data_IF_224165143729
#
_entry.id   IF_224165143729
#
_cell.length_a   1.000
_cell.length_b   1.000
_cell.length_c   1.000
_cell.angle_alpha   90.00
_cell.angle_beta   90.00
_cell.angle_gamma   90.00
#
_symmetry.space_group_name_H-M   'P 1'
#
loop_
_entity.id
_entity.type
_entity.pdbx_description
1 polymer ?
#
# COMPACT_ATOMS: atom_id res chain seq x y z
N UNK A 1 10.98 35.80 -52.71
CA UNK A 1 11.22 36.70 -52.72
C UNK A 1 10.82 38.26 -52.40
N UNK A 2 11.45 38.13 -51.52
CA UNK A 2 11.37 39.54 -50.72
C UNK A 2 11.28 39.83 -49.46
N UNK A 3 12.39 41.08 -48.43
CA UNK A 3 12.76 40.92 -47.56
C UNK A 3 11.85 41.98 -47.44
N UNK A 4 11.78 42.31 -46.06
CA UNK A 4 11.61 43.76 -44.88
C UNK A 4 11.96 43.21 -43.08
N UNK A 5 12.83 42.92 -42.96
CA UNK A 5 13.54 44.36 -41.85
C UNK A 5 13.05 44.56 -40.74
N UNK A 6 14.23 44.28 -39.78
CA UNK A 6 14.31 44.39 -38.53
C UNK A 6 13.67 46.45 -38.07
N UNK A 7 12.84 46.08 -36.69
CA UNK A 7 13.30 47.05 -35.81
C UNK A 7 13.18 46.61 -34.28
N UNK A 8 14.15 46.76 -33.48
CA UNK A 8 14.67 46.19 -32.68
C UNK A 8 14.05 46.23 -30.78
N UNK A 9 14.42 45.90 -29.56
CA UNK A 9 14.77 45.80 -28.33
C UNK A 9 13.63 46.72 -27.15
N UNK A 10 13.55 46.15 -26.08
CA UNK A 10 14.72 46.01 -25.08
C UNK A 10 14.00 44.82 -24.55
N UNK A 11 15.32 43.76 -23.58
CA UNK A 11 15.33 43.28 -22.80
C UNK A 11 15.05 43.91 -21.59
N UNK A 12 14.06 43.12 -20.80
CA UNK A 12 14.43 43.95 -19.21
C UNK A 12 13.26 44.88 -19.25
N UNK A 13 12.60 45.02 -18.02
CA UNK A 13 12.80 43.92 -17.06
C UNK A 13 11.28 43.32 -16.07
N UNK A 14 11.17 42.60 -16.37
CA UNK A 14 10.09 41.34 -16.08
C UNK A 14 11.09 40.31 -14.90
N UNK A 15 11.63 41.10 -14.27
CA UNK A 15 12.52 40.97 -12.91
C UNK A 15 11.44 41.48 -11.75
N UNK A 16 10.88 42.24 -11.95
CA UNK A 16 9.42 42.90 -11.14
C UNK A 16 8.21 41.71 -10.94
N UNK A 17 8.22 40.75 -11.09
CA UNK A 17 7.12 39.86 -11.23
C UNK A 17 7.03 38.74 -10.34
N UNK A 18 8.50 38.59 -9.45
CA UNK A 18 8.75 37.55 -8.44
C UNK A 18 8.24 38.58 -7.19
N UNK A 19 7.49 39.64 -7.12
CA UNK A 19 7.95 39.52 -5.82
C UNK A 19 6.00 40.00 -4.98
N UNK A 20 5.07 39.90 -6.12
CA UNK A 20 3.48 39.85 -5.73
C UNK A 20 2.62 38.57 -5.47
N UNK A 21 3.60 37.20 -5.02
CA UNK A 21 2.93 36.03 -5.24
C UNK A 21 3.23 35.43 -3.46
N UNK A 22 3.42 36.03 -2.45
CA UNK A 22 3.72 35.75 -1.32
C UNK A 22 2.93 36.54 -0.15
N UNK A 23 1.75 36.71 -0.40
CA UNK A 23 0.60 36.97 0.06
C UNK A 23 -1.29 36.60 -0.24
N UNK A 24 -0.88 35.12 -0.72
CA UNK A 24 -2.19 34.57 -0.06
C UNK A 24 -1.90 33.36 1.03
N UNK A 25 -1.49 33.84 2.37
CA UNK A 25 -1.71 33.40 2.90
C UNK A 25 -3.10 33.49 3.51
N UNK A 26 -3.75 33.11 4.11
CA UNK A 26 -4.82 33.39 5.16
C UNK A 26 -5.97 33.29 4.33
N UNK A 27 -6.92 32.51 4.43
CA UNK A 27 -7.97 32.32 5.10
C UNK A 27 -8.76 30.39 4.23
N UNK A 28 -7.98 29.24 5.16
CA UNK A 28 -7.72 28.25 4.81
C UNK A 28 -8.35 27.68 6.21
N UNK A 29 -8.34 28.08 7.10
CA UNK A 29 -9.15 27.05 8.65
C UNK A 29 -10.25 26.26 8.09
N UNK A 30 -9.80 25.58 7.27
CA UNK A 30 -10.27 23.60 7.01
C UNK A 30 -9.74 23.40 8.33
N UNK A 31 -10.69 23.69 9.50
CA UNK A 31 -10.32 22.26 10.63
C UNK A 31 -10.19 21.16 9.96
N UNK A 32 -9.02 20.77 9.82
CA UNK A 32 -8.92 19.34 9.25
C UNK A 32 -9.56 18.81 10.71
N UNK A 33 -9.96 17.63 10.75
CA UNK A 33 -10.33 17.11 11.82
C UNK A 33 -9.58 16.48 12.28
N UNK A 34 -8.85 16.28 13.09
CA UNK A 34 -8.50 15.39 13.65
C UNK A 34 -9.51 13.91 13.71
N UNK A 35 -8.99 13.43 12.57
CA UNK A 35 -9.88 12.06 12.77
C UNK A 35 -9.03 11.13 11.79
N UNK A 36 -8.37 10.07 12.27
CA UNK A 36 -8.42 9.70 13.35
C UNK A 36 -7.29 8.80 13.41
N UNK A 37 -6.70 7.65 14.68
CA UNK A 37 -5.42 7.33 14.78
C UNK A 37 -4.98 6.89 13.20
N UNK A 38 -4.25 5.97 12.92
CA UNK A 38 -3.93 5.70 12.03
C UNK A 38 -4.97 3.85 11.61
N UNK A 39 -6.09 4.14 11.07
CA UNK A 39 -6.87 3.14 11.01
C UNK A 39 -6.26 2.59 9.85
N UNK A 40 -5.64 1.87 9.46
CA UNK A 40 -4.97 0.76 8.29
C UNK A 40 -6.36 0.34 7.61
N UNK A 41 -7.41 1.08 6.61
CA UNK A 41 -8.41 0.98 6.33
C UNK A 41 -7.89 -0.53 5.39
N UNK A 42 -8.48 -2.10 5.88
CA UNK A 42 -8.29 -2.86 5.11
C UNK A 42 -8.46 -2.64 3.74
N UNK A 43 -8.08 -2.97 2.28
CA UNK A 43 -8.88 -2.95 0.99
C UNK A 43 -9.83 -3.73 0.72
N UNK A 44 -9.66 -4.94 1.50
CA UNK A 44 -10.71 -5.55 1.12
C UNK A 44 -10.75 -6.44 2.54
N UNK A 45 -12.18 -6.46 3.28
CA UNK A 45 -12.37 -7.22 4.25
C UNK A 45 -13.22 -8.53 4.41
N UNK A 46 -13.34 -9.51 4.79
CA UNK A 46 -13.72 -10.52 5.06
C UNK A 46 -13.97 -11.16 3.38
N UNK A 47 -12.38 -11.67 2.99
CA UNK A 47 -12.46 -12.18 1.66
C UNK A 47 -12.00 -13.50 1.70
N UNK A 48 -11.77 -14.43 1.30
CA UNK A 48 -11.51 -15.86 1.12
C UNK A 48 -10.11 -15.92 -0.28
N UNK A 49 -9.00 -16.42 0.13
CA UNK A 49 -7.77 -16.09 -0.79
C UNK A 49 -7.86 -17.58 -0.73
N UNK A 50 -7.69 -18.11 -1.78
CA UNK A 50 -6.97 -19.36 -2.08
C UNK A 50 -5.95 -19.40 -3.07
N UNK A 51 -4.40 -19.94 -2.63
CA UNK A 51 -3.52 -19.96 -3.09
C UNK A 51 -2.26 -21.31 -2.23
N UNK A 52 -1.49 -21.29 -2.97
CA UNK A 52 -0.15 -22.00 -2.38
C UNK A 52 0.40 -21.48 -1.17
N UNK A 53 0.69 -21.85 -0.42
CA UNK A 53 1.77 -22.07 0.94
C UNK A 53 3.17 -22.43 0.65
N UNK A 54 3.86 -20.76 0.04
CA UNK A 54 5.42 -21.12 0.01
C UNK A 54 6.07 -22.00 0.87
N UNK A 55 6.88 -22.73 0.11
CA UNK A 55 7.98 -23.71 0.99
C UNK A 55 9.80 -23.31 1.55
N UNK A 56 9.82 -22.01 0.69
CA UNK A 56 11.22 -21.15 0.96
C UNK A 56 10.79 -19.94 1.82
N UNK A 57 10.01 -19.59 2.04
CA UNK A 57 9.38 -18.36 3.32
C UNK A 57 9.89 -18.48 4.51
N UNK A 58 11.07 -17.80 5.23
CA UNK A 58 11.40 -18.19 6.28
C UNK A 58 11.10 -17.13 7.53
N UNK A 59 10.55 -16.01 7.13
CA UNK A 59 10.11 -15.18 8.00
C UNK A 59 8.90 -14.86 8.12
N UNK A 60 7.85 -16.06 8.07
CA UNK A 60 6.43 -15.93 8.44
C UNK A 60 5.75 -17.30 7.09
N UNK A 61 4.28 -16.79 7.32
CA UNK A 61 3.88 -17.41 6.04
C UNK A 61 3.44 -16.20 5.00
N UNK A 62 3.86 -17.29 3.98
CA UNK A 62 3.33 -16.54 2.67
C UNK A 62 2.65 -17.27 1.31
N UNK A 63 1.34 -16.94 0.99
CA UNK A 63 0.27 -17.21 0.28
C UNK A 63 0.65 -16.61 -0.92
N UNK A 64 1.12 -17.38 -2.05
CA UNK A 64 0.88 -17.30 -3.41
C UNK A 64 -0.52 -17.80 -4.10
N UNK A 65 -1.60 -17.04 -4.90
CA UNK A 65 -2.32 -17.23 -5.69
C UNK A 65 -2.05 -17.85 -6.99
N UNK A 66 -3.28 -18.62 -8.04
CA UNK A 66 -2.50 -19.12 -9.23
C UNK A 66 -1.85 -17.65 -10.10
N UNK A 67 -2.88 -16.66 -9.82
CA UNK A 67 -2.74 -15.39 -10.54
C UNK A 67 -1.23 -14.67 -10.30
N UNK A 68 -0.30 -15.26 -9.16
CA UNK A 68 1.41 -14.81 -8.94
C UNK A 68 0.80 -13.68 -8.30
N UNK A 69 0.01 -13.48 -7.71
CA UNK A 69 -0.28 -12.57 -6.41
C UNK A 69 0.19 -13.05 -5.11
N UNK A 70 1.42 -12.46 -4.25
CA UNK A 70 1.63 -12.89 -3.23
C UNK A 70 0.80 -12.17 -1.83
N UNK A 71 0.78 -12.91 -1.26
CA UNK A 71 0.27 -12.11 0.18
C UNK A 71 0.79 -12.76 1.82
N UNK A 72 1.33 -11.92 2.34
CA UNK A 72 1.70 -11.93 3.74
C UNK A 72 1.09 -12.30 4.59
N UNK A 73 0.52 -14.04 5.27
CA UNK A 73 -0.26 -14.22 5.81
C UNK A 73 0.39 -13.21 7.46
N UNK A 74 -0.58 -12.52 8.46
CA UNK A 74 -0.81 -12.21 9.48
C UNK A 74 -1.76 -12.85 10.29
N UNK A 75 -1.01 -13.93 11.64
CA UNK A 75 -1.85 -13.78 12.13
C UNK A 75 -1.76 -13.35 13.93
N UNK A 76 -3.27 -13.62 14.26
CA UNK A 76 -3.21 -12.63 15.85
C UNK A 76 -2.61 -13.36 16.43
N UNK A 77 -2.01 -12.53 17.55
CA UNK A 77 -1.03 -13.11 18.61
C UNK A 77 -1.93 -14.10 19.38
N UNK A 78 -2.94 -14.62 19.52
CA UNK A 78 -3.62 -15.28 19.87
C UNK A 78 -3.42 -16.94 19.55
N UNK A 79 -2.62 -16.79 18.03
CA UNK A 79 -2.02 -18.05 17.52
C UNK A 79 -0.93 -18.14 17.84
N UNK A 80 -0.35 -19.00 18.61
CA UNK A 80 1.04 -19.67 19.07
C UNK A 80 1.90 -19.95 17.95
N UNK A 81 3.04 -19.90 18.23
CA UNK A 81 4.51 -19.71 17.72
C UNK A 81 4.21 -21.53 17.17
N UNK A 82 4.05 -22.25 17.67
CA UNK A 82 3.59 -24.07 17.62
C UNK A 82 2.51 -24.31 16.11
N UNK A 83 1.63 -23.23 16.48
CA UNK A 83 0.50 -23.66 15.89
C UNK A 83 0.77 -23.31 14.67
N UNK A 84 1.72 -21.96 13.99
CA UNK A 84 1.77 -21.49 12.73
C UNK A 84 3.41 -22.33 12.27
N UNK A 85 3.86 -22.86 13.09
CA UNK A 85 4.88 -23.78 12.57
C UNK A 85 4.27 -25.37 12.04
N UNK A 86 3.02 -25.41 12.80
CA UNK A 86 2.67 -26.91 12.39
C UNK A 86 1.64 -26.66 10.93
N UNK A 87 1.16 -25.66 11.09
CA UNK A 87 0.82 -25.36 10.05
C UNK A 87 1.41 -25.15 8.27
N UNK A 88 2.47 -24.38 8.37
CA UNK A 88 3.38 -24.27 7.71
C UNK A 88 4.06 -25.50 7.35
N UNK A 89 4.36 -26.37 8.39
CA UNK A 89 5.00 -27.85 8.08
C UNK A 89 4.15 -28.92 7.50
N UNK A 90 2.92 -28.15 7.69
CA UNK A 90 1.41 -29.25 7.10
C UNK A 90 1.17 -28.72 5.37
N UNK A 91 0.97 -27.35 5.68
CA UNK A 91 0.89 -26.99 3.96
C UNK A 91 1.61 -26.43 3.35
N UNK A 92 2.60 -26.12 3.40
CA UNK A 92 3.49 -25.61 2.62
C UNK A 92 3.53 -26.66 1.81
N UNK A 93 4.13 -25.92 0.39
CA UNK A 93 3.57 -26.80 -1.46
C UNK A 93 2.26 -26.87 -1.21
N UNK A 94 1.23 -27.00 -0.35
CA UNK A 94 -0.17 -27.34 -0.48
C UNK A 94 -1.10 -25.99 -0.83
N UNK A 95 -1.90 -26.12 -1.58
CA UNK A 95 -3.12 -25.15 -1.86
C UNK A 95 -4.24 -24.92 -0.51
N UNK A 96 -4.25 -23.69 -0.09
CA UNK A 96 -5.27 -23.60 1.15
C UNK A 96 -5.75 -22.39 0.62
N UNK A 97 -7.35 -22.25 1.88
CA UNK A 97 -7.71 -20.97 1.31
C UNK A 97 -7.73 -20.66 2.95
N UNK A 98 -7.62 -19.36 3.07
CA UNK A 98 -7.57 -18.79 4.03
C UNK A 98 -8.46 -17.58 3.76
N UNK A 99 -9.35 -16.87 5.07
CA UNK A 99 -10.25 -15.69 5.28
C UNK A 99 -10.00 -15.05 5.72
N UNK A 100 -9.56 -13.65 5.54
CA UNK A 100 -9.31 -12.82 5.96
C UNK A 100 -9.43 -11.47 6.11
N UNK A 101 -8.59 -10.26 5.96
CA UNK A 101 -8.46 -9.14 5.73
C UNK A 101 -7.35 -8.53 4.86
N UNK A 102 -7.42 -7.76 3.93
CA UNK A 102 -6.39 -7.09 2.82
C UNK A 102 -5.56 -6.39 3.40
N UNK A 103 -4.60 -6.07 4.11
CA UNK A 103 -4.11 -5.08 4.29
C UNK A 103 -3.08 -4.78 2.77
N UNK A 104 -2.42 -3.53 2.60
CA UNK A 104 -1.34 -2.83 1.81
C UNK A 104 -0.07 -1.81 2.47
N UNK A 105 0.51 -2.55 2.12
CA UNK A 105 1.71 -1.92 3.40
C UNK A 105 2.33 -0.92 2.35
N UNK A 106 3.19 0.30 3.30
CA UNK A 106 3.54 1.15 2.69
C UNK A 106 4.68 0.80 1.65
N UNK A 107 5.47 -0.40 1.39
CA UNK A 107 5.70 -1.20 0.27
C UNK A 107 4.91 -1.01 -0.91
N UNK A 108 4.06 -1.51 -0.89
CA UNK A 108 3.11 -1.52 -1.43
C UNK A 108 2.36 -3.52 -1.55
N UNK A 109 3.38 -3.81 -0.65
CA UNK A 109 3.14 -5.50 -0.68
C UNK A 109 1.41 -5.77 0.23
N UNK A 110 1.52 -7.04 -0.30
CA UNK A 110 -0.28 -7.10 0.21
C UNK A 110 -0.04 -8.20 1.57
N UNK A 111 -0.78 -8.22 2.87
CA UNK A 111 -0.38 -8.40 3.53
C UNK A 111 -2.20 -9.16 4.16
N UNK A 112 -2.55 -10.48 4.36
CA UNK A 112 -3.98 -11.09 4.35
C UNK A 112 -3.70 -11.45 6.11
N UNK A 113 -4.28 -10.62 6.89
CA UNK A 113 -4.91 -10.84 8.22
C UNK A 113 -5.73 -12.53 8.42
N UNK A 114 -5.17 -13.41 8.83
CA UNK A 114 -6.27 -14.35 9.05
C UNK A 114 -6.50 -14.19 10.40
N UNK A 115 -8.28 -14.33 10.80
CA UNK A 115 -8.44 -14.29 12.28
C UNK A 115 -7.81 -15.57 12.73
N UNK A 116 -8.06 -17.00 11.77
CA UNK A 116 -7.72 -18.15 12.63
C UNK A 116 -7.43 -19.37 11.27
N UNK A 117 -6.13 -19.62 11.15
CA UNK A 117 -5.62 -20.91 10.59
C UNK A 117 -6.55 -22.01 10.61
N UNK A 118 -6.56 -22.72 9.45
CA UNK A 118 -7.27 -23.82 9.21
C UNK A 118 -6.28 -24.99 10.03
N UNK A 119 -7.14 -25.95 10.64
CA UNK A 119 -6.55 -26.54 11.46
C UNK A 119 -6.87 -28.11 11.12
N UNK A 120 -7.81 -28.76 9.86
CA UNK A 120 -7.92 -29.66 9.92
C UNK A 120 -7.28 -30.63 9.33
#
# INVERSE_FOLDING_TARGET
MTYFYRIPLPLAPLVWLLVVALLVVATGSNSAAAAGEDDIKPLKSGVSISGVIEDDYSDGLLLTTDQGVSYMVLTPEEVTLEQEEAFHKKFKGQTVTLTGNVFRDEDGSLSLFVMKLPMQ
#
